data_IF_029651358372
#
_entry.id   IF_029651358372
#
_cell.length_a   1.000
_cell.length_b   1.000
_cell.length_c   1.000
_cell.angle_alpha   90.00
_cell.angle_beta   90.00
_cell.angle_gamma   90.00
#
_symmetry.space_group_name_H-M   'P 1'
#
loop_
_entity.id
_entity.type
_entity.pdbx_description
1 polymer ?
#
# COMPACT_ATOMS: atom_id res chain seq x y z
N UNK A 1 51.15 -63.01 -26.57
CA UNK A 1 49.72 -63.46 -25.41
C UNK A 1 50.19 -62.22 -24.55
N UNK A 2 48.96 -61.83 -23.81
CA UNK A 2 48.33 -60.77 -23.13
C UNK A 2 48.46 -59.07 -23.83
N UNK A 3 47.12 -58.74 -23.98
CA UNK A 3 47.33 -57.56 -23.81
C UNK A 3 47.13 -56.83 -22.17
N UNK A 4 46.89 -55.46 -22.22
CA UNK A 4 46.67 -54.93 -21.39
C UNK A 4 46.63 -53.21 -21.34
N UNK A 5 46.41 -52.38 -22.47
CA UNK A 5 44.96 -51.53 -22.06
C UNK A 5 45.06 -51.08 -20.93
N UNK A 6 45.39 -49.47 -20.65
CA UNK A 6 44.89 -49.24 -19.64
C UNK A 6 45.11 -47.55 -19.74
N UNK A 7 44.07 -46.99 -20.30
CA UNK A 7 43.79 -45.49 -20.73
C UNK A 7 43.89 -44.62 -19.17
N UNK A 8 44.62 -43.84 -18.83
CA UNK A 8 44.44 -42.78 -18.04
C UNK A 8 43.74 -41.65 -18.39
N UNK A 9 42.78 -41.76 -18.74
CA UNK A 9 41.99 -40.16 -18.83
C UNK A 9 41.78 -38.89 -17.72
N UNK A 10 42.89 -38.21 -17.48
CA UNK A 10 42.57 -37.18 -16.87
C UNK A 10 41.29 -36.29 -16.70
N UNK A 11 40.37 -36.73 -16.56
CA UNK A 11 38.80 -36.43 -17.10
C UNK A 11 39.16 -35.32 -15.22
N UNK A 12 38.40 -33.82 -15.42
CA UNK A 12 37.74 -32.92 -14.78
C UNK A 12 38.37 -33.03 -13.31
N UNK A 13 38.60 -31.21 -12.64
CA UNK A 13 37.14 -30.40 -12.80
C UNK A 13 38.44 -29.30 -12.46
N UNK A 14 37.58 -28.10 -13.39
CA UNK A 14 37.33 -26.45 -13.61
C UNK A 14 36.67 -26.60 -11.84
N UNK A 15 37.32 -26.12 -10.97
CA UNK A 15 36.93 -25.50 -10.00
C UNK A 15 35.94 -24.45 -10.47
N UNK A 16 34.75 -24.67 -10.56
CA UNK A 16 33.41 -23.61 -10.85
C UNK A 16 33.29 -23.38 -9.21
N UNK A 17 33.94 -22.00 -9.12
CA UNK A 17 33.44 -21.07 -8.28
C UNK A 17 32.33 -20.36 -8.06
N UNK A 18 31.54 -21.17 -7.84
CA UNK A 18 29.65 -21.05 -7.51
C UNK A 18 29.51 -20.41 -6.36
N UNK A 19 30.22 -20.21 -5.57
CA UNK A 19 30.17 -19.30 -4.23
C UNK A 19 30.77 -18.10 -4.21
N UNK A 20 30.87 -17.10 -5.56
CA UNK A 20 31.35 -16.16 -4.96
C UNK A 20 30.26 -15.69 -4.43
N UNK A 21 29.25 -15.30 -3.73
CA UNK A 21 28.60 -14.42 -3.37
C UNK A 21 29.22 -12.90 -4.09
N UNK A 22 28.62 -12.55 -5.02
CA UNK A 22 29.30 -11.37 -5.84
C UNK A 22 28.74 -10.13 -5.01
N UNK A 23 29.27 -8.74 -4.37
CA UNK A 23 28.69 -8.04 -3.80
C UNK A 23 27.55 -7.57 -4.60
N UNK A 24 27.30 -7.40 -5.98
CA UNK A 24 25.92 -7.53 -6.62
C UNK A 24 24.42 -8.37 -5.87
N UNK A 25 25.13 -9.54 -5.64
CA UNK A 25 24.14 -10.43 -5.08
C UNK A 25 23.88 -9.79 -3.60
N UNK A 26 24.97 -9.58 -2.74
CA UNK A 26 24.61 -9.06 -1.51
C UNK A 26 23.79 -7.56 -2.04
N UNK A 27 24.04 -6.70 -2.77
CA UNK A 27 23.18 -5.74 -2.94
C UNK A 27 21.50 -5.97 -3.55
N UNK A 28 21.18 -6.82 -4.12
CA UNK A 28 20.17 -7.40 -4.60
C UNK A 28 19.27 -7.71 -3.64
N UNK A 29 20.12 -8.60 -2.42
CA UNK A 29 18.95 -9.10 -1.54
C UNK A 29 18.77 -7.66 -0.38
N UNK A 30 20.09 -7.09 -0.20
CA UNK A 30 19.74 -5.61 0.27
C UNK A 30 18.30 -4.61 -0.08
N UNK A 31 18.04 -4.80 -1.31
CA UNK A 31 16.83 -4.34 -2.13
C UNK A 31 15.76 -4.65 -1.89
N UNK A 32 15.89 -6.02 -1.85
CA UNK A 32 14.76 -6.87 -1.94
C UNK A 32 13.97 -6.42 -0.25
N UNK A 33 15.34 -7.02 0.66
CA UNK A 33 14.80 -7.01 1.56
C UNK A 33 14.35 -5.00 2.19
N UNK A 34 14.86 -3.79 1.77
CA UNK A 34 14.17 -2.53 1.90
C UNK A 34 13.03 -2.76 1.29
N UNK A 35 12.60 -3.54 0.19
CA UNK A 35 11.68 -3.50 -1.23
C UNK A 35 10.34 -3.92 0.22
N UNK A 36 10.30 -5.26 0.60
CA UNK A 36 10.01 -5.99 1.57
C UNK A 36 9.39 -5.27 2.97
N UNK A 37 10.46 -4.64 3.39
CA UNK A 37 10.56 -3.28 4.84
C UNK A 37 9.26 -2.47 4.09
N UNK A 38 9.52 -1.15 3.55
CA UNK A 38 8.93 -0.43 2.55
C UNK A 38 7.58 -0.75 2.31
N UNK A 39 7.22 -1.83 2.06
CA UNK A 39 5.80 -2.89 1.61
C UNK A 39 5.22 -3.08 2.69
N UNK A 40 5.37 -3.68 3.82
CA UNK A 40 5.16 -4.00 5.56
C UNK A 40 5.07 -2.55 6.20
N UNK A 41 5.78 -2.03 5.90
CA UNK A 41 5.84 -0.77 6.85
C UNK A 41 4.39 0.42 6.29
N UNK A 42 4.38 0.35 4.84
CA UNK A 42 3.06 1.34 4.50
C UNK A 42 1.68 0.32 4.57
N UNK A 43 2.00 -1.15 4.87
CA UNK A 43 1.04 -2.09 5.13
C UNK A 43 0.53 -2.08 6.78
N UNK A 44 1.69 -1.86 7.56
CA UNK A 44 1.59 -1.73 9.12
C UNK A 44 1.05 0.16 9.64
N UNK A 45 1.88 0.81 8.61
CA UNK A 45 1.44 2.58 8.97
C UNK A 45 -0.09 2.24 8.44
N UNK A 46 -0.87 1.72 7.65
CA UNK A 46 -2.04 1.81 7.25
C UNK A 46 -2.94 1.49 9.00
N UNK A 47 -2.33 0.24 8.91
CA UNK A 47 -3.13 0.01 10.18
C UNK A 47 -2.70 0.38 11.43
N UNK A 48 -1.65 1.31 12.16
CA UNK A 48 -1.77 1.95 12.94
C UNK A 48 -3.07 3.25 12.89
N UNK A 49 -3.03 3.60 11.70
CA UNK A 49 -4.47 5.24 11.39
C UNK A 49 -5.60 4.56 12.05
N UNK A 50 -6.42 5.56 12.81
CA UNK A 50 -7.44 5.29 13.66
C UNK A 50 -8.39 5.62 12.09
N UNK A 51 -9.50 4.80 12.15
CA UNK A 51 -11.05 4.71 10.88
C UNK A 51 -10.85 5.70 10.82
N UNK A 52 -11.43 6.69 11.56
CA UNK A 52 -10.82 8.65 10.82
C UNK A 52 -10.13 8.53 10.13
N UNK A 53 -9.18 9.00 10.31
CA UNK A 53 -7.64 9.15 9.23
C UNK A 53 -7.54 8.38 8.52
N UNK A 54 -7.81 7.15 8.45
CA UNK A 54 -7.88 6.52 7.07
C UNK A 54 -8.87 6.92 5.92
N UNK A 55 -10.22 7.16 6.78
CA UNK A 55 -11.24 7.72 5.71
C UNK A 55 -11.09 9.21 5.14
N UNK A 56 -10.04 9.97 5.79
CA UNK A 56 -9.54 11.25 5.21
C UNK A 56 -8.79 10.89 4.29
N UNK A 57 -7.75 10.17 4.58
CA UNK A 57 -6.71 9.81 3.41
C UNK A 57 -7.20 9.60 2.13
N UNK A 58 -8.54 8.49 2.47
CA UNK A 58 -9.44 7.97 1.22
C UNK A 58 -10.08 8.77 0.59
N UNK A 59 -10.65 10.02 1.48
CA UNK A 59 -11.35 11.02 1.14
C UNK A 59 -10.45 12.00 0.21
N UNK A 60 -8.96 12.40 0.40
CA UNK A 60 -8.53 12.92 -0.17
C UNK A 60 -7.45 12.37 -1.11
N UNK A 61 -7.70 11.42 -1.09
CA UNK A 61 -6.85 10.11 -2.72
C UNK A 61 -8.07 10.44 -3.57
N UNK A 62 -9.24 10.20 -3.20
CA UNK A 62 -10.09 9.51 -4.51
C UNK A 62 -10.87 11.16 -4.85
N UNK A 63 -10.46 12.28 -4.17
CA UNK A 63 -11.87 13.36 -4.37
C UNK A 63 -11.15 14.71 -4.24
N UNK A 64 -9.60 14.63 -3.82
CA UNK A 64 -9.10 15.76 -4.57
C UNK A 64 -8.89 16.04 -6.11
N UNK A 65 -9.02 17.24 -6.51
CA UNK A 65 -9.56 17.64 -7.92
C UNK A 65 -10.78 17.73 -8.32
N UNK A 66 -11.46 16.84 -7.31
CA UNK A 66 -13.23 16.84 -7.64
C UNK A 66 -14.19 17.62 -7.06
N UNK A 67 -13.83 17.73 -5.88
CA UNK A 67 -14.15 18.71 -4.67
C UNK A 67 -13.38 19.68 -4.40
N UNK A 68 -13.87 20.81 -4.02
CA UNK A 68 -13.22 22.06 -3.64
C UNK A 68 -12.79 22.30 -2.10
N UNK A 69 -11.49 22.58 -1.76
CA UNK A 69 -10.68 22.80 -0.41
C UNK A 69 -11.68 22.99 0.95
N UNK A 70 -12.73 23.75 0.52
CA UNK A 70 -13.86 24.07 1.68
C UNK A 70 -14.80 22.71 1.85
N UNK A 71 -14.85 21.97 1.06
CA UNK A 71 -16.05 20.82 0.65
C UNK A 71 -15.27 19.81 1.33
N UNK A 72 -13.85 19.64 0.95
CA UNK A 72 -13.10 18.83 1.79
C UNK A 72 -12.48 19.20 3.38
N UNK A 73 -12.69 20.14 3.78
CA UNK A 73 -12.90 20.93 5.09
C UNK A 73 -13.80 20.11 5.97
N UNK A 74 -14.94 19.99 5.13
CA UNK A 74 -16.28 19.87 5.78
C UNK A 74 -16.26 18.66 5.78
N UNK A 75 -16.40 17.66 5.05
CA UNK A 75 -16.40 16.25 4.28
C UNK A 75 -15.25 15.81 5.45
N UNK A 76 -14.33 15.90 5.80
CA UNK A 76 -13.16 15.35 6.88
C UNK A 76 -14.12 15.61 8.30
N UNK A 77 -14.71 16.75 9.02
CA UNK A 77 -15.67 16.60 10.19
C UNK A 77 -16.78 15.72 9.97
N UNK A 78 -16.97 14.94 8.64
CA UNK A 78 -18.06 13.85 8.73
C UNK A 78 -17.64 12.66 9.55
N UNK A 79 -16.34 12.36 9.64
CA UNK A 79 -15.13 11.40 10.06
C UNK A 79 -15.02 11.40 11.88
N UNK A 80 -15.62 12.53 12.09
CA UNK A 80 -15.47 12.37 13.87
C UNK A 80 -15.58 11.16 14.14
N UNK A 81 -17.00 10.89 13.79
CA UNK A 81 -17.38 9.53 14.51
C UNK A 81 -17.04 8.24 13.77
N UNK A 82 -16.27 7.10 14.40
CA UNK A 82 -16.24 5.72 13.93
C UNK A 82 -17.17 5.40 13.29
N UNK A 83 -18.26 5.06 13.38
CA UNK A 83 -19.10 4.99 12.19
C UNK A 83 -19.07 4.76 10.91
N UNK A 84 -19.07 6.70 10.93
CA UNK A 84 -19.09 7.18 9.38
C UNK A 84 -18.05 7.24 8.60
N UNK A 85 -16.73 7.07 9.71
CA UNK A 85 -15.36 7.01 8.47
C UNK A 85 -15.63 5.42 8.51
N UNK A 86 -16.28 4.46 9.39
CA UNK A 86 -16.08 2.91 8.67
C UNK A 86 -16.66 2.67 7.64
N UNK A 87 -17.90 3.59 7.57
CA UNK A 87 -19.13 3.72 6.55
C UNK A 87 -18.54 4.08 5.30
N UNK A 88 -17.84 4.94 5.05
CA UNK A 88 -16.86 5.81 4.04
C UNK A 88 -15.84 4.36 3.44
N UNK A 89 -14.98 4.32 4.20
CA UNK A 89 -13.88 2.98 4.41
C UNK A 89 -14.64 1.87 3.61
N UNK A 90 -15.49 1.23 3.68
CA UNK A 90 -15.94 -0.11 2.81
C UNK A 90 -16.93 0.49 1.57
N UNK A 91 -17.36 1.47 1.70
CA UNK A 91 -18.01 1.96 0.20
C UNK A 91 -17.31 1.76 -1.12
N UNK A 92 -17.16 0.96 -1.83
CA UNK A 92 -16.38 1.15 -3.34
C UNK A 92 -16.64 2.36 -3.88
N UNK A 93 -15.18 2.98 -4.58
CA UNK A 93 -15.61 4.45 -5.51
C UNK A 93 -17.09 4.01 -5.85
N UNK A 94 -17.76 4.93 -6.30
CA UNK A 94 -18.38 5.01 -7.95
C UNK A 94 -20.02 5.65 -6.96
N UNK A 95 -20.87 5.86 -7.80
CA UNK A 95 -21.93 6.93 -7.04
C UNK A 95 -22.54 6.78 -6.08
N UNK A 96 -23.09 5.40 -5.27
CA UNK A 96 -23.39 5.06 -3.82
C UNK A 96 -22.23 6.08 -2.96
N UNK A 97 -20.99 6.14 -3.06
CA UNK A 97 -20.20 6.78 -2.37
C UNK A 97 -20.33 8.35 -2.88
N UNK A 98 -20.28 8.97 -3.70
CA UNK A 98 -20.68 9.91 -3.95
C UNK A 98 -21.92 10.71 -3.57
N UNK A 99 -22.74 9.50 -3.61
CA UNK A 99 -24.42 10.20 -3.40
C UNK A 99 -24.42 10.60 -2.01
N UNK A 100 -23.77 9.43 -1.25
CA UNK A 100 -23.62 9.32 0.35
C UNK A 100 -23.02 10.51 0.44
N UNK A 101 -21.94 10.89 0.15
CA UNK A 101 -20.91 11.96 0.68
C UNK A 101 -21.45 13.33 0.66
N UNK A 102 -22.63 13.57 -0.48
CA UNK A 102 -22.99 14.59 -1.35
C UNK A 102 -24.82 14.59 0.02
N UNK A 103 -25.12 13.93 -0.11
CA UNK A 103 -26.49 13.84 1.35
C UNK A 103 -26.08 14.26 2.73
N UNK A 104 -24.26 13.71 3.35
CA UNK A 104 -23.43 14.06 4.31
C UNK A 104 -23.28 15.64 4.17
N UNK A 105 -22.69 16.25 3.47
CA UNK A 105 -22.40 17.63 3.10
C UNK A 105 -23.52 18.26 3.37
N UNK A 106 -24.86 18.13 2.41
CA UNK A 106 -26.11 18.79 2.47
C UNK A 106 -26.73 18.86 3.69
N UNK A 107 -26.57 17.85 4.63
CA UNK A 107 -27.25 17.45 5.74
C UNK A 107 -26.45 19.02 6.69
N UNK A 108 -25.19 18.35 6.57
CA UNK A 108 -24.12 19.66 7.63
C UNK A 108 -24.85 21.42 6.97
N UNK A 109 -24.90 21.38 6.04
CA UNK A 109 -25.17 22.86 5.47
C UNK A 109 -26.98 23.24 5.96
N UNK A 110 -27.51 22.70 6.27
CA UNK A 110 -28.75 22.96 6.60
C UNK A 110 -28.98 22.85 8.16
N UNK A 111 -27.98 22.00 9.11
CA UNK A 111 -27.77 22.25 10.07
C UNK A 111 -27.35 23.42 10.89
N UNK A 112 -26.33 24.47 9.68
CA UNK A 112 -25.67 25.46 10.18
C UNK A 112 -26.90 26.18 9.98
N UNK A 113 -28.10 25.87 9.51
CA UNK A 113 -29.26 27.26 9.23
C UNK A 113 -30.20 27.34 10.23
N UNK A 114 -30.55 26.17 10.51
CA UNK A 114 -31.22 26.08 11.90
C UNK A 114 -31.26 26.45 13.16
N UNK A 115 -29.69 26.93 13.15
CA UNK A 115 -29.23 27.76 14.40
C UNK A 115 -29.12 28.98 14.51
N UNK A 116 -29.82 29.92 13.42
CA UNK A 116 -29.70 31.50 13.45
C UNK A 116 -31.18 32.14 13.28
#
# INVERSE_FOLDING_TARGET
MNTDEDDEYSSHVSKDCRDCQSGARMIAFALQQLATITENVVTATNYALSKPERAVGKLLKEYTGVLSDRDIMKAVGLFETEMKAGMFLVMKKGEFQDMWLQDQLDRLKQQGKAKR
#
